data_IF_930772056570
#
_entry.id   IF_930772056570
#
_cell.length_a   1.000
_cell.length_b   1.000
_cell.length_c   1.000
_cell.angle_alpha   90.00
_cell.angle_beta   90.00
_cell.angle_gamma   90.00
#
_symmetry.space_group_name_H-M   'P 1'
#
loop_
_entity.id
_entity.type
_entity.pdbx_description
1 polymer ?
#
# COMPACT_ATOMS: atom_id res chain seq x y z
N UNK A 1 22.56 -13.19 -40.75
CA UNK A 1 23.16 -11.64 -40.19
C UNK A 1 21.61 -10.68 -39.86
N UNK A 2 20.83 -9.96 -38.72
CA UNK A 2 20.20 -9.93 -38.45
C UNK A 2 20.25 -7.99 -39.21
N UNK A 3 19.24 -8.04 -40.03
CA UNK A 3 19.11 -7.11 -40.74
C UNK A 3 18.90 -5.59 -39.82
N UNK A 4 20.13 -4.69 -40.06
CA UNK A 4 20.20 -3.47 -39.21
C UNK A 4 18.79 -2.94 -39.60
N UNK A 5 18.08 -1.86 -39.13
CA UNK A 5 16.83 -1.17 -39.45
C UNK A 5 17.50 -0.14 -39.51
N UNK A 6 16.57 0.82 -40.76
CA UNK A 6 16.70 1.75 -41.67
C UNK A 6 16.71 3.12 -40.95
N UNK A 7 17.84 3.70 -40.71
CA UNK A 7 17.84 4.95 -39.73
C UNK A 7 16.16 5.59 -39.47
N UNK A 8 15.76 6.17 -38.81
CA UNK A 8 13.83 6.47 -38.36
C UNK A 8 13.84 7.80 -39.09
N UNK A 9 13.30 8.61 -39.87
CA UNK A 9 12.93 9.54 -40.07
C UNK A 9 12.27 10.47 -39.01
N UNK A 10 12.66 12.13 -39.54
CA UNK A 10 11.75 13.04 -38.46
C UNK A 10 10.46 12.97 -38.04
N UNK A 11 9.80 11.88 -38.80
CA UNK A 11 8.05 12.04 -38.43
C UNK A 11 7.99 10.98 -37.75
N UNK A 12 8.56 9.64 -37.71
CA UNK A 12 8.91 8.13 -37.06
C UNK A 12 9.30 8.91 -35.86
N UNK A 13 10.20 9.92 -35.75
CA UNK A 13 10.23 10.15 -34.49
C UNK A 13 9.65 11.16 -33.68
N UNK A 14 8.80 11.98 -34.14
CA UNK A 14 7.79 12.65 -33.36
C UNK A 14 6.59 11.27 -33.59
N UNK A 15 6.55 11.07 -33.75
CA UNK A 15 5.24 9.64 -33.65
C UNK A 15 5.50 8.91 -32.60
N UNK A 16 6.68 8.31 -32.43
CA UNK A 16 7.46 7.61 -31.22
C UNK A 16 7.40 8.19 -29.74
N UNK A 17 7.74 9.49 -30.31
CA UNK A 17 7.39 10.95 -29.28
C UNK A 17 6.12 10.92 -27.92
N UNK A 18 5.09 11.08 -29.68
CA UNK A 18 3.45 11.29 -28.45
C UNK A 18 3.53 9.97 -28.24
N UNK A 19 3.81 8.82 -29.00
CA UNK A 19 3.50 7.29 -28.19
C UNK A 19 4.05 7.26 -26.49
N UNK A 20 5.18 7.34 -26.41
CA UNK A 20 6.05 7.95 -25.23
C UNK A 20 5.38 8.06 -24.04
N UNK A 21 5.00 9.66 -25.11
CA UNK A 21 4.29 10.86 -24.15
C UNK A 21 3.28 10.63 -23.30
N UNK A 22 2.03 9.97 -24.12
CA UNK A 22 1.34 8.96 -24.23
C UNK A 22 1.00 7.94 -22.84
N UNK A 23 1.98 7.11 -22.89
CA UNK A 23 2.75 6.04 -21.67
C UNK A 23 2.72 6.45 -20.87
N UNK A 24 3.65 7.48 -20.87
CA UNK A 24 4.33 7.91 -20.21
C UNK A 24 3.07 9.36 -18.90
N UNK A 25 2.07 9.48 -19.59
CA UNK A 25 1.04 9.90 -19.06
C UNK A 25 0.22 9.30 -18.07
N UNK A 26 -0.11 8.30 -18.79
CA UNK A 26 -0.91 7.07 -18.36
C UNK A 26 -0.18 6.31 -17.26
N UNK A 27 1.16 6.29 -16.73
CA UNK A 27 1.58 5.34 -15.99
C UNK A 27 1.61 6.65 -14.50
N UNK A 28 1.74 7.72 -15.05
CA UNK A 28 2.07 9.03 -14.11
C UNK A 28 0.44 8.97 -13.68
N UNK A 29 -0.45 8.68 -14.11
CA UNK A 29 -1.83 9.09 -13.63
C UNK A 29 -2.31 7.30 -12.51
N UNK A 30 -1.70 6.89 -12.85
CA UNK A 30 -1.62 5.33 -12.07
C UNK A 30 -0.95 5.50 -11.24
N UNK A 31 0.14 5.83 -11.07
CA UNK A 31 0.85 6.45 -9.75
C UNK A 31 0.34 7.32 -9.19
N UNK A 32 -0.18 8.35 -9.62
CA UNK A 32 -1.10 9.14 -8.95
C UNK A 32 -2.23 8.71 -8.13
N UNK A 33 -2.61 7.69 -8.88
CA UNK A 33 -3.96 7.22 -8.26
C UNK A 33 -4.00 6.13 -6.72
N UNK A 34 -2.67 5.29 -7.16
CA UNK A 34 -2.00 4.21 -6.31
C UNK A 34 -1.43 5.19 -4.82
N UNK A 35 -0.43 6.58 -5.17
CA UNK A 35 -0.04 7.39 -4.23
C UNK A 35 -1.25 7.88 -3.32
N UNK A 36 -2.70 8.03 -3.77
CA UNK A 36 -3.51 9.07 -2.91
C UNK A 36 -3.51 8.29 -1.58
N UNK A 37 -3.69 8.96 -0.46
CA UNK A 37 -3.95 8.71 0.56
C UNK A 37 -4.68 7.46 0.96
N UNK A 38 -5.71 7.19 0.57
CA UNK A 38 -6.38 6.25 0.61
C UNK A 38 -6.28 5.52 -0.03
N UNK A 39 -5.57 5.22 -0.73
CA UNK A 39 -5.46 3.94 -1.35
C UNK A 39 -4.08 3.21 -0.59
N UNK A 40 -3.23 4.44 0.23
CA UNK A 40 -2.12 4.01 0.80
C UNK A 40 -2.58 3.87 1.91
N UNK A 41 -3.43 4.45 2.64
CA UNK A 41 -4.06 3.70 4.17
C UNK A 41 -4.82 2.41 3.81
N UNK A 42 -5.79 2.39 2.60
CA UNK A 42 -6.43 0.59 2.65
C UNK A 42 -5.24 -0.30 2.55
N UNK A 43 -4.24 -0.29 2.09
CA UNK A 43 -3.24 -1.24 1.62
C UNK A 43 -2.08 -1.26 3.01
N UNK A 44 -2.12 -0.46 4.14
CA UNK A 44 -1.65 -0.39 5.49
C UNK A 44 -2.90 -0.87 6.14
N UNK A 45 -4.25 -1.02 5.95
CA UNK A 45 -5.35 -1.85 6.81
C UNK A 45 -5.32 -3.00 6.30
N UNK A 46 -5.00 -3.26 5.25
CA UNK A 46 -4.84 -4.98 4.32
C UNK A 46 -3.68 -5.71 5.26
N UNK A 47 -2.61 -4.69 5.17
CA UNK A 47 -1.26 -5.53 5.78
C UNK A 47 -1.62 -5.59 7.11
N UNK A 48 -2.37 -5.32 8.03
CA UNK A 48 -2.40 -5.06 9.31
C UNK A 48 -3.62 -6.21 9.98
N UNK A 49 -4.41 -6.01 8.51
CA UNK A 49 -5.25 -7.26 8.81
C UNK A 49 -4.43 -8.89 9.24
N UNK A 50 -3.57 -8.75 7.69
CA UNK A 50 -3.17 -10.54 7.45
C UNK A 50 -1.85 -10.37 8.72
N UNK A 51 -1.51 -9.32 9.00
CA UNK A 51 -0.67 -9.49 10.30
C UNK A 51 -1.49 -10.02 11.59
N UNK A 52 -2.59 -9.25 11.94
CA UNK A 52 -3.25 -9.84 12.67
C UNK A 52 -3.71 -11.14 12.63
N UNK A 53 -4.49 -11.65 11.40
CA UNK A 53 -4.86 -13.11 11.23
C UNK A 53 -3.57 -13.84 11.51
N UNK A 54 -2.70 -13.84 11.17
CA UNK A 54 -1.69 -14.74 11.15
C UNK A 54 -0.63 -14.37 13.19
N UNK A 55 -1.09 -13.52 13.46
CA UNK A 55 -0.77 -13.10 15.06
C UNK A 55 -1.40 -14.21 15.81
N UNK A 56 -3.05 -14.17 15.48
CA UNK A 56 -4.20 -14.40 15.92
C UNK A 56 -4.50 -16.14 15.73
N UNK A 57 -3.62 -16.85 14.88
CA UNK A 57 -3.30 -18.16 14.75
C UNK A 57 -2.23 -19.07 15.50
N UNK A 58 -2.72 -20.06 16.21
CA UNK A 58 -1.64 -21.12 16.68
C UNK A 58 -0.92 -21.97 15.48
N UNK A 59 0.33 -22.41 15.71
CA UNK A 59 1.01 -22.93 14.88
C UNK A 59 0.22 -24.57 14.63
N UNK A 60 -1.15 -25.09 14.92
CA UNK A 60 -2.16 -25.74 15.09
C UNK A 60 -3.29 -25.51 13.90
N UNK A 61 -3.25 -24.48 14.02
CA UNK A 61 -4.04 -23.28 12.82
C UNK A 61 -5.65 -23.28 13.59
N UNK A 62 -5.72 -23.11 15.24
CA UNK A 62 -6.51 -22.57 15.33
C UNK A 62 -6.40 -21.16 16.05
N UNK A 63 -7.42 -20.40 16.67
CA UNK A 63 -7.28 -19.20 17.21
C UNK A 63 -6.26 -19.23 18.73
N UNK A 64 -5.54 -18.57 18.48
CA UNK A 64 -5.08 -18.72 19.92
C UNK A 64 -5.74 -17.38 21.02
N UNK A 65 -6.70 -18.12 21.47
CA UNK A 65 -7.82 -16.79 22.15
C UNK A 65 -6.57 -16.39 23.21
N UNK A 66 -5.51 -16.67 23.95
CA UNK A 66 -4.92 -15.83 25.38
C UNK A 66 -4.15 -14.92 24.54
N UNK A 67 -3.13 -14.91 23.34
CA UNK A 67 -2.52 -14.49 22.72
C UNK A 67 -3.54 -13.06 21.80
N UNK A 68 -4.63 -13.41 21.44
CA UNK A 68 -5.38 -12.25 20.78
C UNK A 68 -6.30 -11.58 21.89
N UNK A 69 -6.23 -12.09 22.97
CA UNK A 69 -7.05 -11.42 24.49
C UNK A 69 -5.86 -10.78 24.73
N UNK A 70 -4.82 -10.59 25.05
CA UNK A 70 -3.97 -10.44 25.40
C UNK A 70 -3.35 -8.97 24.62
N UNK A 71 -3.31 -9.08 23.22
CA UNK A 71 -3.18 -7.79 22.21
C UNK A 71 -4.84 -6.66 22.54
N UNK A 72 -6.07 -7.41 22.85
CA UNK A 72 -6.70 -6.32 22.65
C UNK A 72 -6.51 -6.12 23.93
N UNK A 73 -6.78 -6.70 25.27
CA UNK A 73 -6.50 -6.04 26.47
C UNK A 73 -5.71 -5.35 26.86
N UNK A 74 -4.48 -4.84 26.38
CA UNK A 74 -3.32 -4.21 26.05
C UNK A 74 -3.65 -2.87 24.82
N UNK A 75 -4.16 -3.22 23.79
CA UNK A 75 -4.22 -1.97 23.09
C UNK A 75 -5.99 -1.11 24.03
N UNK A 76 -6.57 -1.88 24.63
CA UNK A 76 -7.60 -1.18 25.27
C UNK A 76 -7.17 -0.19 26.43
N UNK A 77 -5.84 -0.94 27.56
CA UNK A 77 -5.29 -0.06 28.60
C UNK A 77 -4.96 1.31 28.12
N UNK A 78 -3.87 0.94 26.96
CA UNK A 78 -3.22 1.80 26.29
C UNK A 78 -4.12 3.08 25.39
N UNK A 79 -5.30 2.70 25.12
CA UNK A 79 -6.56 4.02 24.63
C UNK A 79 -6.73 4.56 25.70
N UNK A 80 -7.29 3.80 26.83
CA UNK A 80 -7.88 4.43 27.90
C UNK A 80 -6.90 5.54 28.39
N UNK A 81 -5.42 5.26 28.42
CA UNK A 81 -4.18 6.19 28.97
C UNK A 81 -4.35 7.66 28.11
N UNK A 82 -4.11 7.06 26.80
CA UNK A 82 -4.58 8.21 26.06
C UNK A 82 -5.49 9.08 26.33
N UNK A 83 -6.21 8.97 26.30
CA UNK A 83 -7.52 9.43 26.63
C UNK A 83 -7.96 10.16 27.37
N UNK A 84 -7.16 9.14 28.71
CA UNK A 84 -7.24 10.12 30.07
C UNK A 84 -6.04 11.57 29.90
N UNK A 85 -4.81 11.00 29.55
CA UNK A 85 -3.85 12.16 29.00
C UNK A 85 -4.38 13.23 28.64
N UNK A 86 -5.05 12.87 27.37
CA UNK A 86 -5.34 14.14 26.17
C UNK A 86 -6.73 14.44 27.11
N UNK A 87 -7.42 14.48 27.92
CA UNK A 87 -7.82 14.96 28.93
C UNK A 87 -7.96 15.62 29.80
N UNK A 88 -6.33 15.49 30.32
CA UNK A 88 -5.56 16.37 31.41
C UNK A 88 -4.91 17.07 31.03
N UNK A 89 -4.72 17.48 29.78
CA UNK A 89 -4.32 18.38 28.83
C UNK A 89 -4.88 19.59 27.99
N UNK A 90 -6.31 19.08 28.02
CA UNK A 90 -7.20 20.57 27.16
C UNK A 90 -8.05 20.24 28.45
#
# INVERSE_FOLDING_TARGET
>A
MADKPAPKNAKEIEAELQASRQRLASTIDELAFRAQPKEVAKRQVESVKLKANDLARSSDGEVAGEKVGAIVGGAGVALLLLGLLRRARG
#
